data_IF_352635356376
#
_entry.id   IF_352635356376
#
_cell.length_a   1.000
_cell.length_b   1.000
_cell.length_c   1.000
_cell.angle_alpha   90.00
_cell.angle_beta   90.00
_cell.angle_gamma   90.00
#
_symmetry.space_group_name_H-M   'P 1'
#
loop_
_entity.id
_entity.type
_entity.pdbx_description
1 polymer ?
#
# COMPACT_ATOMS: atom_id res chain seq x y z
N UNK A 1 1.66 23.72 6.09
CA UNK A 1 0.34 22.84 5.76
C UNK A 1 -0.16 22.09 7.13
N UNK A 2 -1.84 21.87 7.10
CA UNK A 2 -2.13 21.07 8.06
C UNK A 2 -2.37 19.91 7.53
N UNK A 3 -1.67 18.88 8.56
CA UNK A 3 -1.72 17.74 8.42
C UNK A 3 -3.01 16.91 8.39
N UNK A 4 -3.53 16.51 7.60
CA UNK A 4 -5.09 15.69 7.39
C UNK A 4 -4.80 14.15 8.24
N UNK A 5 -5.44 13.90 9.42
CA UNK A 5 -6.05 13.44 10.03
C UNK A 5 -7.50 12.59 9.79
N UNK A 6 -7.05 10.87 9.32
CA UNK A 6 -8.02 9.94 9.76
C UNK A 6 -7.81 9.12 10.88
N UNK A 7 -9.17 9.12 11.64
CA UNK A 7 -9.53 8.25 12.73
C UNK A 7 -9.52 6.59 12.43
N UNK A 8 -8.74 5.50 13.60
CA UNK A 8 -9.42 4.35 12.77
C UNK A 8 -11.02 3.79 12.77
N UNK A 9 -11.57 4.66 13.40
CA UNK A 9 -13.01 4.18 13.24
C UNK A 9 -13.35 5.00 11.99
N UNK A 10 -12.78 6.13 11.13
CA UNK A 10 -12.97 6.44 10.05
C UNK A 10 -12.76 5.95 8.92
N UNK A 11 -11.02 5.69 9.51
CA UNK A 11 -10.47 4.26 8.10
C UNK A 11 -11.82 3.38 8.55
N UNK A 12 -12.14 2.46 9.65
CA UNK A 12 -12.83 1.37 9.16
C UNK A 12 -14.31 1.30 8.71
N UNK A 13 -14.70 2.51 8.89
CA UNK A 13 -15.96 3.28 8.23
C UNK A 13 -15.87 3.43 6.72
N UNK A 14 -14.71 4.03 5.94
CA UNK A 14 -14.30 3.97 4.96
C UNK A 14 -14.11 2.84 4.14
N UNK A 15 -13.24 1.49 5.02
CA UNK A 15 -12.79 0.66 4.34
C UNK A 15 -14.18 -0.25 4.20
N UNK A 16 -15.09 -0.43 4.52
CA UNK A 16 -16.81 -0.90 4.66
C UNK A 16 -17.40 -0.42 3.21
N UNK A 17 -16.94 1.12 3.38
CA UNK A 17 -17.69 1.44 1.84
C UNK A 17 -16.84 1.43 0.92
N UNK A 18 -15.69 1.24 0.84
CA UNK A 18 -14.73 0.45 -0.40
C UNK A 18 -15.49 -0.92 -0.61
N UNK A 19 -15.36 -1.94 0.47
CA UNK A 19 -15.48 -2.60 0.37
C UNK A 19 -16.83 -2.83 0.16
N UNK A 20 -17.72 -2.13 -0.06
CA UNK A 20 -19.41 -2.34 -0.33
C UNK A 20 -19.04 -2.15 -2.30
N UNK A 21 -18.50 -0.97 -2.46
CA UNK A 21 -17.91 -0.63 -3.93
C UNK A 21 -17.20 -1.72 -4.85
N UNK A 22 -16.26 -2.55 -4.09
CA UNK A 22 -15.52 -3.46 -4.62
C UNK A 22 -16.73 -4.84 -4.59
N UNK A 23 -17.66 -5.01 -3.82
CA UNK A 23 -19.02 -6.02 -4.52
C UNK A 23 -19.85 -6.24 -5.04
N UNK A 24 -19.87 -4.27 -5.84
CA UNK A 24 -20.74 -4.38 -7.16
C UNK A 24 -19.95 -4.73 -8.67
N UNK A 25 -18.58 -5.02 -8.49
CA UNK A 25 -17.71 -5.80 -9.63
C UNK A 25 -17.65 -7.50 -9.64
N UNK A 26 -18.35 -8.04 -8.85
CA UNK A 26 -18.68 -8.98 -8.01
C UNK A 26 -19.53 -9.81 -9.58
N UNK A 27 -18.95 -11.16 -10.52
CA UNK A 27 -19.77 -11.71 -11.32
C UNK A 27 -19.94 -12.84 -10.66
N UNK A 28 -21.30 -13.88 -10.51
CA UNK A 28 -21.02 -15.04 -9.73
C UNK A 28 -20.06 -16.11 -10.02
N UNK A 29 -19.39 -16.44 -11.38
CA UNK A 29 -18.75 -17.12 -11.95
C UNK A 29 -17.44 -16.39 -12.33
N UNK A 30 -17.14 -15.47 -11.90
CA UNK A 30 -15.09 -14.85 -11.93
C UNK A 30 -15.44 -13.41 -11.27
N UNK A 31 -15.21 -13.50 -9.75
CA UNK A 31 -14.56 -12.89 -8.83
C UNK A 31 -13.40 -12.10 -9.08
N UNK A 32 -13.44 -10.57 -8.91
CA UNK A 32 -12.66 -9.62 -9.37
C UNK A 32 -11.37 -9.96 -8.71
N UNK A 33 -9.92 -10.10 -9.74
CA UNK A 33 -8.86 -9.91 -9.12
C UNK A 33 -8.36 -8.59 -9.01
N UNK A 34 -7.76 -8.11 -7.82
CA UNK A 34 -8.00 -6.41 -7.97
C UNK A 34 -5.97 -6.42 -7.74
N UNK A 35 -5.88 -5.64 -8.89
CA UNK A 35 -4.49 -5.22 -8.94
C UNK A 35 -4.46 -3.58 -8.30
N UNK A 36 -3.09 -3.35 -7.63
CA UNK A 36 -2.80 -2.27 -6.99
C UNK A 36 -1.49 -1.47 -7.82
N UNK A 37 -1.86 -0.39 -8.58
CA UNK A 37 0.01 0.09 -9.36
C UNK A 37 -0.62 1.59 -8.73
N UNK A 38 -0.37 1.53 -7.65
CA UNK A 38 0.05 3.36 -7.10
C UNK A 38 1.15 3.39 -5.87
N UNK A 39 1.37 4.49 -5.35
CA UNK A 39 2.38 5.04 -4.69
C UNK A 39 1.33 5.20 -3.48
N UNK A 40 2.12 5.44 -2.26
CA UNK A 40 1.54 5.34 -0.99
C UNK A 40 0.33 6.39 -0.79
N UNK A 41 -0.60 6.11 -0.55
CA UNK A 41 -1.80 7.11 -0.50
C UNK A 41 -3.14 6.16 -0.01
N UNK A 42 -3.60 7.37 0.65
CA UNK A 42 -5.28 6.37 1.59
C UNK A 42 -6.18 5.80 0.66
N UNK A 43 -6.08 6.17 -0.07
CA UNK A 43 -7.26 5.35 -1.25
C UNK A 43 -6.53 3.62 -1.67
N UNK A 44 -5.57 3.83 -2.36
CA UNK A 44 -4.72 2.79 -1.97
C UNK A 44 -5.07 1.93 -0.83
N UNK A 45 -4.41 2.06 0.23
CA UNK A 45 -4.80 1.34 1.35
C UNK A 45 -6.19 1.32 1.71
N UNK A 46 -7.66 2.09 1.31
CA UNK A 46 -8.61 1.14 1.52
C UNK A 46 -8.72 0.68 0.77
N UNK A 47 -8.59 0.53 -0.73
CA UNK A 47 -8.84 -0.66 -1.50
C UNK A 47 -8.57 -1.98 -0.60
N UNK A 48 -7.15 -1.79 -0.54
CA UNK A 48 -5.58 -3.10 -0.13
C UNK A 48 -6.76 -3.17 1.29
N UNK A 49 -7.05 -2.65 2.28
CA UNK A 49 -7.81 -3.18 3.50
C UNK A 49 -8.85 -4.16 3.09
N UNK A 50 -9.60 -3.06 2.46
CA UNK A 50 -10.84 -3.56 1.95
C UNK A 50 -10.87 -5.25 1.40
N UNK A 51 -10.11 -5.49 0.35
CA UNK A 51 -10.06 -6.62 -0.13
C UNK A 51 -9.34 -7.49 0.94
N UNK A 52 -8.62 -7.33 1.39
CA UNK A 52 -7.74 -8.01 3.21
C UNK A 52 -9.29 -8.79 3.94
N UNK A 53 -10.16 -7.66 4.22
CA UNK A 53 -11.48 -7.57 4.97
C UNK A 53 -12.32 -8.41 4.34
N UNK A 54 -12.70 -8.15 3.47
CA UNK A 54 -13.97 -8.72 2.82
C UNK A 54 -13.83 -9.94 1.29
N UNK A 55 -12.54 -10.67 1.50
CA UNK A 55 -11.96 -11.80 0.88
C UNK A 55 -11.86 -11.33 -0.63
N UNK A 56 -11.21 -10.62 -1.14
CA UNK A 56 -10.97 -9.96 -2.43
C UNK A 56 -9.59 -10.04 -2.70
N UNK A 57 -9.18 -10.64 -3.54
CA UNK A 57 -7.81 -10.97 -4.33
C UNK A 57 -7.06 -9.84 -4.33
N UNK A 58 -6.05 -8.94 -3.84
CA UNK A 58 -5.45 -8.29 -4.30
C UNK A 58 -3.74 -8.30 -4.52
N UNK A 59 -3.58 -7.62 -5.52
CA UNK A 59 -1.88 -7.99 -6.43
C UNK A 59 -1.57 -6.40 -5.92
N UNK A 60 -1.00 -6.45 -4.90
CA UNK A 60 0.17 -4.77 -5.22
C UNK A 60 1.39 -4.68 -6.02
N UNK A 61 1.09 -4.09 -7.14
CA UNK A 61 2.23 -3.95 -7.98
C UNK A 61 3.41 -3.16 -8.29
N UNK A 62 4.62 -3.71 -8.10
CA UNK A 62 5.96 -2.52 -7.96
C UNK A 62 6.08 -1.39 -8.87
N UNK A 63 6.11 -0.42 -8.59
CA UNK A 63 5.74 0.60 -9.66
C UNK A 63 7.40 0.79 -10.07
N UNK A 64 8.22 -0.23 -9.69
CA UNK A 64 9.82 -0.22 -10.67
C UNK A 64 9.57 -1.09 -11.64
N UNK A 65 8.21 -1.81 -11.53
CA UNK A 65 8.52 -2.67 -12.75
C UNK A 65 8.78 -2.17 -14.39
N UNK A 66 9.54 -3.24 -14.99
CA UNK A 66 9.40 -2.64 -16.59
C UNK A 66 8.00 -3.28 -17.28
N UNK A 67 7.96 -2.88 -18.80
CA UNK A 67 6.99 -3.45 -18.79
C UNK A 67 6.33 -4.98 -19.34
N UNK A 68 7.42 -5.43 -19.08
CA UNK A 68 7.61 -6.64 -19.80
C UNK A 68 7.08 -7.30 -18.27
N UNK A 69 7.42 -7.07 -17.08
CA UNK A 69 7.29 -7.60 -16.06
C UNK A 69 5.63 -7.17 -15.57
N UNK A 70 5.46 -6.25 -15.15
CA UNK A 70 3.89 -5.24 -15.65
C UNK A 70 3.05 -6.30 -16.37
N UNK A 71 3.31 -6.54 -17.48
CA UNK A 71 2.12 -7.37 -18.40
C UNK A 71 2.41 -8.44 -18.02
N UNK A 72 3.57 -9.42 -17.77
CA UNK A 72 3.74 -10.61 -16.97
C UNK A 72 3.24 -10.79 -15.88
N UNK A 73 3.17 -10.11 -14.92
CA UNK A 73 2.11 -9.56 -13.60
C UNK A 73 1.03 -9.92 -13.86
N UNK A 74 0.25 -8.80 -14.99
CA UNK A 74 -1.29 -8.33 -15.14
C UNK A 74 -1.68 -9.77 -15.54
N UNK A 75 -1.10 -10.91 -16.22
CA UNK A 75 -1.80 -11.67 -17.02
C UNK A 75 -1.62 -12.52 -16.26
N UNK A 76 -0.29 -13.53 -15.59
CA UNK A 76 0.23 -14.69 -14.72
C UNK A 76 -1.13 -14.00 -13.40
N UNK A 77 -1.54 -13.39 -12.69
CA UNK A 77 -2.35 -13.25 -11.85
C UNK A 77 -4.11 -12.72 -11.92
N UNK A 78 -3.84 -12.92 -13.43
CA UNK A 78 -5.33 -12.45 -14.18
C UNK A 78 -5.94 -11.57 -13.19
N UNK A 79 -5.29 -10.15 -13.43
CA UNK A 79 -6.00 -9.26 -12.87
C UNK A 79 -7.15 -8.81 -13.58
N UNK A 80 -8.58 -8.02 -12.80
CA UNK A 80 -9.53 -8.04 -14.03
C UNK A 80 -9.90 -6.40 -13.91
N UNK A 81 -9.26 -6.07 -12.42
CA UNK A 81 -9.85 -4.66 -12.26
C UNK A 81 -8.43 -4.20 -11.99
N UNK A 82 -7.72 -3.08 -12.01
CA UNK A 82 -6.50 -2.34 -11.69
C UNK A 82 -6.74 -0.89 -11.20
N UNK A 83 -6.59 -0.48 -10.16
CA UNK A 83 -6.67 0.54 -9.53
C UNK A 83 -4.94 1.45 -9.88
N UNK A 84 -4.88 2.62 -10.34
CA UNK A 84 -3.91 3.12 -11.04
C UNK A 84 -3.88 4.88 -10.24
N UNK A 85 -3.05 5.02 -9.56
CA UNK A 85 -2.44 6.27 -8.86
C UNK A 85 -1.07 6.88 -9.20
N UNK A 86 -1.09 8.38 -9.09
CA UNK A 86 0.31 8.87 -9.58
C UNK A 86 1.16 8.87 -11.03
N UNK A 87 1.79 9.46 -11.18
CA UNK A 87 2.52 9.85 -12.20
C UNK A 87 3.12 8.61 -13.14
N UNK A 88 4.16 7.74 -12.21
CA UNK A 88 4.85 6.70 -12.58
C UNK A 88 3.69 5.47 -12.78
N UNK A 89 3.06 5.28 -11.80
CA UNK A 89 1.73 4.10 -12.18
C UNK A 89 1.37 4.41 -13.44
N UNK A 90 0.90 5.51 -14.03
CA UNK A 90 0.09 5.92 -15.33
C UNK A 90 0.54 5.92 -16.42
N UNK A 91 2.21 6.47 -16.22
CA UNK A 91 3.21 6.04 -17.31
C UNK A 91 3.57 4.54 -17.31
N UNK A 92 3.58 4.00 -16.65
CA UNK A 92 3.61 2.47 -17.01
C UNK A 92 2.49 1.39 -17.15
N UNK A 93 0.97 2.32 -17.18
CA UNK A 93 0.13 1.52 -17.37
C UNK A 93 -0.42 1.84 -19.06
N UNK A 94 0.09 2.96 -19.67
CA UNK A 94 0.27 3.41 -20.76
C UNK A 94 0.80 2.99 -21.89
N UNK A 95 2.25 2.86 -21.00
CA UNK A 95 2.82 1.87 -22.31
C UNK A 95 3.56 0.07 -22.14
N UNK A 96 2.18 -0.24 -21.57
CA UNK A 96 1.67 -1.86 -21.53
C UNK A 96 0.48 -2.00 -22.26
N UNK A 97 0.71 -2.77 -22.86
CA UNK A 97 -0.29 -3.24 -23.72
C UNK A 97 -0.86 -5.19 -23.12
N UNK A 98 -2.38 -5.20 -22.08
CA UNK A 98 -2.12 -6.09 -21.74
C UNK A 98 -2.83 -7.70 -22.60
N UNK A 99 -2.74 -8.23 -22.35
CA UNK A 99 -3.14 -9.71 -22.76
C UNK A 99 -4.62 -9.82 -22.48
N UNK A 100 -5.08 -9.33 -21.66
CA UNK A 100 -6.39 -9.79 -21.45
C UNK A 100 -7.01 -8.32 -21.09
N UNK A 101 -8.73 -8.22 -21.13
CA UNK A 101 -9.42 -7.01 -20.64
C UNK A 101 -9.60 -6.41 -19.49
N UNK A 102 -8.72 -5.40 -19.04
CA UNK A 102 -8.95 -5.23 -17.65
C UNK A 102 -9.60 -3.75 -17.85
N UNK A 103 -10.14 -3.56 -16.35
CA UNK A 103 -11.62 -2.12 -15.93
C UNK A 103 -10.17 -1.34 -15.03
N UNK A 104 -9.85 -0.16 -15.60
CA UNK A 104 -9.41 1.05 -14.95
C UNK A 104 -10.12 1.77 -14.28
N UNK A 105 -9.48 1.58 -12.65
CA UNK A 105 -10.13 2.55 -11.96
C UNK A 105 -9.01 3.97 -11.56
N UNK A 106 -9.34 5.11 -11.86
CA UNK A 106 -8.24 6.15 -11.51
C UNK A 106 -8.39 7.19 -10.42
N UNK A 107 -7.48 6.75 -9.24
CA UNK A 107 -7.63 7.21 -8.08
C UNK A 107 -7.19 9.08 -8.06
N UNK A 108 -6.38 9.64 -9.46
CA UNK A 108 -6.24 10.93 -9.78
C UNK A 108 -6.18 10.98 -11.62
N UNK A 109 -6.50 12.35 -12.01
CA UNK A 109 -5.86 12.19 -13.09
C UNK A 109 -6.20 10.88 -14.63
N UNK A 110 -7.94 10.80 -14.31
CA UNK A 110 -8.17 9.72 -15.45
C UNK A 110 -8.08 9.87 -16.44
N UNK A 111 -8.21 11.54 -17.59
CA UNK A 111 -8.26 12.11 -18.50
C UNK A 111 -6.37 11.74 -18.70
N UNK A 112 -5.09 11.14 -18.25
CA UNK A 112 -4.22 10.76 -18.44
C UNK A 112 -3.65 9.77 -19.00
N UNK A 113 -5.23 8.84 -18.45
CA UNK A 113 -4.69 6.96 -18.48
C UNK A 113 -5.09 6.87 -19.65
N UNK A 114 -4.95 5.77 -20.77
CA UNK A 114 -5.11 5.15 -22.10
C UNK A 114 -6.21 4.61 -21.53
N UNK A 115 -7.36 4.34 -22.25
CA UNK A 115 -8.49 3.40 -22.36
C UNK A 115 -9.64 4.11 -21.43
N UNK A 116 -10.46 2.51 -21.56
CA UNK A 116 -11.67 2.93 -20.73
C UNK A 116 -11.51 3.29 -19.34
N UNK A 117 -11.56 3.95 -19.00
CA UNK A 117 -11.40 4.59 -16.97
C UNK A 117 -12.69 4.91 -16.61
N UNK A 118 -12.52 4.39 -14.85
CA UNK A 118 -13.70 4.58 -14.44
C UNK A 118 -12.66 5.69 -13.04
N UNK A 119 -13.46 7.02 -12.78
CA UNK A 119 -12.58 7.78 -11.51
C UNK A 119 -12.99 7.02 -10.27
N UNK A 120 -12.16 7.41 -9.24
CA UNK A 120 -12.37 6.93 -7.95
C UNK A 120 -13.56 7.73 -7.31
N UNK A 121 -14.29 8.72 -7.68
CA UNK A 121 -15.40 8.74 -7.41
C UNK A 121 -16.47 8.10 -7.84
N UNK A 122 -16.58 8.29 -8.81
CA UNK A 122 -17.95 7.69 -9.49
C UNK A 122 -17.77 5.99 -9.36
N UNK A 123 -16.29 5.24 -9.28
CA UNK A 123 -16.09 4.03 -8.81
C UNK A 123 -16.88 3.74 -7.26
N UNK A 124 -16.38 4.65 -6.25
CA UNK A 124 -17.15 4.76 -5.00
C UNK A 124 -18.44 5.30 -4.77
N UNK A 125 -19.03 5.48 -5.50
CA UNK A 125 -20.57 5.97 -5.06
C UNK A 125 -21.40 4.68 -6.07
N UNK A 126 -21.31 4.13 -6.71
CA UNK A 126 -21.76 2.53 -7.06
C UNK A 126 -21.69 1.46 -5.78
N UNK A 127 -21.20 1.91 -4.79
CA UNK A 127 -22.28 1.21 -2.87
C UNK A 127 -22.89 1.57 -3.40
N UNK A 128 -23.70 2.46 -3.52
CA UNK A 128 -25.32 2.21 -3.12
C UNK A 128 -26.06 1.65 -3.85
N UNK A 129 -25.14 0.63 -5.33
CA UNK A 129 -26.27 -0.34 -5.88
C UNK A 129 -25.37 -1.86 -5.00
N UNK A 130 -24.76 -1.65 -3.93
CA UNK A 130 -24.17 -3.13 -3.58
C UNK A 130 -25.66 -3.43 -2.47
N UNK A 131 -27.07 -3.31 -2.47
CA UNK A 131 -28.25 -3.56 -1.04
C UNK A 131 -27.94 -4.30 -0.28
N UNK A 132 -27.08 -5.37 -0.64
CA UNK A 132 -26.82 -6.98 0.08
C UNK A 132 -26.00 -7.17 0.47
N UNK A 133 -25.39 -5.79 0.95
CA UNK A 133 -23.38 -6.02 1.50
C UNK A 133 -23.73 -6.41 3.07
N UNK A 134 -23.70 -7.24 3.27
CA UNK A 134 -23.81 -7.38 5.02
C UNK A 134 -21.68 -7.26 5.55
N UNK A 135 -21.24 -6.31 5.81
CA UNK A 135 -20.39 -6.52 6.39
C UNK A 135 -19.93 -7.52 7.24
N UNK A 136 -20.48 -8.18 8.80
CA UNK A 136 -20.30 -9.14 9.46
C UNK A 136 -20.24 -10.72 8.29
N UNK A 137 -21.58 -10.79 7.65
CA UNK A 137 -21.55 -11.99 6.86
C UNK A 137 -20.50 -12.02 5.99
N UNK A 138 -19.61 -11.15 5.21
CA UNK A 138 -19.18 -11.10 4.34
C UNK A 138 -17.39 -11.32 4.89
N UNK A 139 -17.32 -10.95 5.60
CA UNK A 139 -16.00 -11.29 6.82
C UNK A 139 -16.09 -12.52 7.37
N UNK A 140 -17.10 -13.01 8.08
CA UNK A 140 -17.49 -14.57 8.17
C UNK A 140 -17.13 -15.27 7.44
N UNK A 141 -17.34 -14.77 5.67
CA UNK A 141 -16.88 -15.99 4.86
C UNK A 141 -15.61 -15.78 4.60
N UNK A 142 -14.58 -15.27 5.09
CA UNK A 142 -12.90 -14.96 4.54
C UNK A 142 -12.53 -16.19 5.46
N UNK A 143 -12.19 -17.29 4.53
CA UNK A 143 -11.39 -18.39 5.35
C UNK A 143 -9.88 -17.86 5.67
N UNK A 144 -9.16 -18.37 7.07
CA UNK A 144 -8.15 -18.30 7.20
C UNK A 144 -6.84 -18.65 6.53
N UNK A 145 -7.28 -19.53 5.47
CA UNK A 145 -6.43 -20.10 4.82
C UNK A 145 -6.32 -19.97 2.75
N UNK A 146 -7.34 -19.44 2.75
CA UNK A 146 -7.74 -18.30 1.54
C UNK A 146 -6.38 -17.72 0.85
N UNK A 147 -5.72 -17.47 -0.20
CA UNK A 147 -4.82 -16.75 -0.78
C UNK A 147 -5.31 -15.51 -0.66
N UNK A 148 -5.14 -14.60 -0.34
CA UNK A 148 -5.88 -13.51 -0.08
C UNK A 148 -5.16 -11.85 -0.90
N UNK A 149 -3.52 -12.59 -1.35
CA UNK A 149 -2.77 -11.80 -2.02
C UNK A 149 -1.53 -12.10 -2.22
N UNK A 150 -1.01 -11.55 -4.02
CA UNK A 150 -0.04 -12.56 -3.83
C UNK A 150 1.08 -10.98 -4.25
N UNK A 151 1.96 -11.07 -3.85
CA UNK A 151 3.22 -10.10 -3.92
C UNK A 151 4.60 -10.54 -5.01
N UNK A 152 4.75 -9.61 -5.85
CA UNK A 152 6.13 -9.99 -7.28
C UNK A 152 7.61 -9.49 -6.21
N UNK A 153 8.47 -10.65 -6.42
CA UNK A 153 9.75 -9.91 -5.93
C UNK A 153 10.23 -9.63 -7.43
N UNK A 154 11.35 -8.78 -7.46
CA UNK A 154 11.81 -8.61 -8.63
C UNK A 154 13.08 -9.60 -8.70
N UNK A 155 13.33 -10.77 -9.50
CA UNK A 155 14.27 -11.29 -9.86
C UNK A 155 15.00 -10.85 -10.73
N UNK A 156 16.63 -11.27 -10.25
CA UNK A 156 17.44 -10.61 -11.59
C UNK A 156 17.68 -10.50 -13.23
N UNK A 157 16.86 -11.78 -13.71
CA UNK A 157 17.09 -12.32 -14.41
C UNK A 157 16.01 -12.97 -15.14
N UNK A 158 14.99 -13.09 -14.40
CA UNK A 158 13.85 -14.21 -15.05
C UNK A 158 12.55 -13.20 -14.92
N UNK A 159 11.36 -14.02 -14.88
CA UNK A 159 9.96 -13.39 -14.47
C UNK A 159 10.12 -13.21 -12.98
N UNK A 160 9.05 -11.84 -12.84
CA UNK A 160 9.20 -11.99 -11.32
C UNK A 160 8.44 -12.84 -10.58
N UNK A 161 8.51 -13.46 -9.56
CA UNK A 161 8.21 -14.51 -9.01
C UNK A 161 6.98 -14.02 -7.89
N UNK A 162 5.77 -14.34 -8.15
CA UNK A 162 4.62 -14.00 -7.02
C UNK A 162 4.71 -15.46 -5.83
N UNK A 163 4.57 -14.55 -4.72
CA UNK A 163 4.91 -14.76 -3.45
C UNK A 163 3.17 -15.23 -2.86
N UNK A 164 2.30 -16.05 -2.50
CA UNK A 164 0.89 -15.64 -2.16
C UNK A 164 0.83 -16.11 -0.61
N UNK A 165 0.51 -15.55 0.01
CA UNK A 165 -0.04 -14.99 1.52
C UNK A 165 -1.45 -15.29 1.58
N UNK A 166 -1.80 -15.80 2.67
CA UNK A 166 -2.88 -16.45 2.98
C UNK A 166 -3.56 -15.45 4.62
N UNK A 167 -4.83 -15.55 4.91
CA UNK A 167 -4.86 -14.45 5.86
C UNK A 167 -4.01 -14.87 7.36
N UNK A 168 -4.08 -16.28 7.24
CA UNK A 168 -3.71 -16.83 8.60
C UNK A 168 -2.01 -16.87 8.54
N UNK A 169 -1.15 -16.21 7.36
CA UNK A 169 0.27 -15.98 7.22
C UNK A 169 0.34 -14.61 7.57
N UNK A 170 -0.83 -13.56 6.92
CA UNK A 170 -0.58 -12.03 7.73
C UNK A 170 -0.83 -12.01 9.31
N UNK A 171 -1.72 -12.85 9.85
CA UNK A 171 -1.99 -12.44 10.94
C UNK A 171 -0.85 -13.07 12.45
N UNK A 172 -0.18 -14.49 11.83
CA UNK A 172 0.50 -14.72 12.25
C UNK A 172 1.86 -13.85 12.56
N UNK A 173 1.67 -13.29 11.19
CA UNK A 173 3.09 -12.23 11.28
C UNK A 173 3.00 -11.40 12.38
N UNK A 174 1.60 -10.84 12.33
CA UNK A 174 1.74 -9.75 13.40
C UNK A 174 1.96 -9.91 14.98
N UNK A 175 1.43 -11.55 15.03
CA UNK A 175 1.65 -11.81 16.53
C UNK A 175 2.91 -11.94 16.73
N UNK A 176 3.87 -12.64 15.71
CA UNK A 176 5.03 -12.86 16.24
C UNK A 176 5.71 -11.53 16.33
N UNK A 177 5.26 -10.46 15.13
CA UNK A 177 6.12 -9.13 15.68
C UNK A 177 5.84 -8.22 17.11
N UNK A 178 4.38 -8.64 17.07
CA UNK A 178 3.87 -7.99 18.73
C UNK A 178 5.25 -8.79 19.49
N UNK A 179 4.91 -9.82 19.54
CA UNK A 179 5.92 -10.26 20.65
C UNK A 179 7.18 -10.15 20.76
N UNK A 180 7.93 -9.84 19.87
CA UNK A 180 9.65 -9.44 19.54
C UNK A 180 9.75 -8.13 19.56
N UNK A 181 8.41 -7.26 19.73
CA UNK A 181 8.84 -5.62 20.16
C UNK A 181 7.63 -5.02 20.72
N UNK A 182 7.78 -5.31 22.05
CA UNK A 182 6.54 -5.57 23.03
C UNK A 182 6.57 -3.84 23.34
N UNK A 183 6.97 -3.20 23.10
CA UNK A 183 7.19 -1.69 23.44
C UNK A 183 6.62 -1.06 22.38
N UNK A 184 6.42 -1.40 21.50
CA UNK A 184 5.51 -0.63 20.19
C UNK A 184 4.15 -0.83 20.73
N UNK A 185 3.27 0.45 20.64
CA UNK A 185 1.93 0.95 21.17
C UNK A 185 1.35 1.59 20.22
N UNK A 186 0.12 2.34 21.10
CA UNK A 186 -0.80 3.39 20.53
C UNK A 186 -0.01 4.68 20.82
N UNK A 187 1.01 4.97 20.98
CA UNK A 187 1.48 6.58 21.55
C UNK A 187 2.87 6.40 20.74
N UNK A 188 2.75 5.49 19.57
CA UNK A 188 4.17 5.47 18.73
C UNK A 188 3.34 6.27 17.44
N UNK A 189 4.34 6.90 16.86
CA UNK A 189 4.05 7.53 15.94
C UNK A 189 5.29 6.87 14.38
N UNK A 190 4.50 5.98 13.54
CA UNK A 190 5.52 5.80 12.49
C UNK A 190 5.58 6.59 11.24
N UNK A 191 6.47 7.20 11.05
CA UNK A 191 6.97 7.94 9.30
C UNK A 191 7.12 6.68 8.28
N UNK A 192 6.17 6.94 7.42
CA UNK A 192 6.20 5.88 6.30
C UNK A 192 6.60 5.89 5.10
N UNK A 193 7.53 5.89 4.53
CA UNK A 193 7.64 5.82 3.07
C UNK A 193 7.69 4.45 2.32
N UNK A 194 8.06 3.33 3.22
CA UNK A 194 8.80 2.15 2.15
C UNK A 194 7.19 1.77 1.31
N UNK A 195 7.39 1.46 0.15
CA UNK A 195 6.66 0.84 -0.72
C UNK A 195 5.57 0.16 -0.08
N UNK A 196 4.06 0.10 -0.47
CA UNK A 196 2.93 -0.93 0.04
C UNK A 196 3.26 -2.09 -0.61
N UNK A 197 3.71 -2.23 -2.20
CA UNK A 197 3.64 -3.52 -3.13
C UNK A 197 5.08 -4.08 -2.17
N UNK A 198 6.17 -3.62 -1.27
CA UNK A 198 6.81 -4.49 -0.49
C UNK A 198 6.69 -4.72 1.02
N UNK A 199 7.03 -6.19 1.26
CA UNK A 199 6.77 -6.71 2.61
C UNK A 199 6.75 -5.78 4.16
N UNK A 200 7.86 -4.47 3.79
CA UNK A 200 8.14 -3.61 4.88
C UNK A 200 7.21 -2.88 5.41
N UNK A 201 7.13 -2.01 3.86
CA UNK A 201 6.01 -0.89 3.88
C UNK A 201 4.80 -1.68 4.20
N UNK A 202 3.94 -2.85 3.40
CA UNK A 202 2.67 -3.07 3.78
C UNK A 202 2.50 -3.65 4.82
N UNK A 203 3.24 -4.63 5.41
CA UNK A 203 3.02 -5.60 6.64
C UNK A 203 3.81 -5.52 7.80
N UNK A 204 4.68 -4.38 7.66
CA UNK A 204 5.63 -4.12 8.92
C UNK A 204 5.41 -2.57 9.21
N UNK A 205 5.06 -1.82 8.57
CA UNK A 205 4.68 -0.20 8.94
C UNK A 205 3.28 -0.32 9.03
N UNK A 206 2.30 -0.56 7.86
CA UNK A 206 0.78 -0.46 7.57
C UNK A 206 0.18 -1.16 8.92
N UNK A 207 0.50 -2.79 8.66
CA UNK A 207 -0.22 -3.33 9.39
C UNK A 207 0.37 -3.59 10.91
N UNK A 208 1.54 -3.61 10.81
CA UNK A 208 1.86 -3.04 12.20
C UNK A 208 1.48 -1.91 13.14
N UNK A 209 1.37 -0.76 12.26
CA UNK A 209 0.33 0.33 12.86
C UNK A 209 -0.63 0.39 13.69
N UNK A 210 -1.79 -0.50 12.33
CA UNK A 210 -2.86 -1.19 12.96
C UNK A 210 -2.85 -2.01 13.75
N UNK A 211 -2.16 -2.82 13.71
CA UNK A 211 -2.20 -4.11 14.63
C UNK A 211 -1.75 -3.65 16.23
N UNK A 212 -0.66 -2.31 15.92
CA UNK A 212 -0.32 -1.71 17.93
C UNK A 212 -1.33 -0.53 17.68
N UNK A 213 -2.05 -0.31 17.14
CA UNK A 213 -3.02 1.30 17.54
C UNK A 213 -2.34 2.32 17.41
N UNK A 214 -0.36 2.68 16.49
CA UNK A 214 -0.06 3.41 16.31
C UNK A 214 -0.36 4.34 15.18
N UNK A 215 0.11 5.67 15.30
CA UNK A 215 -0.04 6.18 14.15
C UNK A 215 0.51 6.25 12.98
N UNK A 216 -0.31 6.14 12.01
CA UNK A 216 0.40 5.85 10.50
C UNK A 216 0.66 6.97 9.65
N UNK A 217 1.96 7.34 9.54
CA UNK A 217 2.08 8.77 8.44
C UNK A 217 2.49 8.93 7.36
N UNK A 218 1.62 8.94 6.51
CA UNK A 218 2.22 8.97 5.14
C UNK A 218 3.52 9.93 4.75
N UNK A 219 4.55 9.60 4.59
CA UNK A 219 5.30 10.61 3.99
C UNK A 219 5.41 11.16 2.57
N UNK A 220 5.69 12.19 1.95
CA UNK A 220 5.17 13.24 0.73
C UNK A 220 5.77 12.56 -0.08
N UNK A 221 6.86 12.19 -0.08
CA UNK A 221 7.95 11.57 -0.94
C UNK A 221 9.01 10.50 -0.56
N UNK A 222 9.10 9.44 -1.16
CA UNK A 222 10.74 8.86 -0.91
C UNK A 222 12.13 9.47 -1.13
N UNK A 223 11.86 10.76 -1.47
CA UNK A 223 12.97 11.35 -1.77
C UNK A 223 13.73 12.02 -0.53
N UNK A 224 14.72 11.74 -0.18
CA UNK A 224 15.84 12.31 1.10
C UNK A 224 15.72 13.25 1.45
N UNK A 225 15.76 14.67 0.66
CA UNK A 225 14.77 16.19 1.40
C UNK A 225 13.81 16.25 1.80
N UNK A 226 12.52 15.69 1.09
CA UNK A 226 11.24 15.08 1.60
C UNK A 226 11.17 14.53 3.10
N UNK A 227 12.09 13.43 3.40
CA UNK A 227 11.42 12.46 4.37
C UNK A 227 12.48 13.87 5.28
N UNK A 228 13.13 14.79 5.38
CA UNK A 228 13.82 15.20 6.10
C UNK A 228 12.88 16.05 6.57
N UNK A 229 12.14 17.03 6.39
CA UNK A 229 10.97 17.54 5.97
C UNK A 229 9.87 16.69 6.94
N UNK A 230 9.20 15.82 6.73
CA UNK A 230 8.38 14.98 7.12
C UNK A 230 8.92 14.70 8.35
N UNK A 231 10.26 14.44 8.45
CA UNK A 231 10.38 14.21 10.23
C UNK A 231 10.59 15.09 11.13
N UNK A 232 10.80 16.40 10.47
CA UNK A 232 10.29 17.71 11.53
C UNK A 232 9.07 18.00 11.63
N UNK A 233 8.05 17.92 10.71
CA UNK A 233 6.35 17.94 10.97
C UNK A 233 6.10 16.76 12.13
N UNK A 234 6.53 15.58 11.25
CA UNK A 234 5.46 14.23 12.09
C UNK A 234 6.49 14.19 13.35
N UNK A 235 7.41 14.29 13.92
CA UNK A 235 8.37 14.25 14.78
C UNK A 235 8.21 11.89 14.98
N UNK A 236 8.52 11.49 14.39
CA UNK A 236 8.23 10.46 14.32
C UNK A 236 9.01 9.67 15.70
N UNK A 237 8.42 8.41 16.42
CA UNK A 237 8.71 7.65 17.80
C UNK A 237 9.83 6.51 16.95
N UNK A 238 8.78 6.17 15.83
CA UNK A 238 9.17 4.63 15.28
C UNK A 238 9.69 5.44 13.68
N UNK A 239 11.14 4.78 13.07
CA UNK A 239 11.32 5.21 11.58
C UNK A 239 12.24 4.04 10.88
N UNK A 240 11.33 3.35 10.36
CA UNK A 240 12.18 2.22 9.38
C UNK A 240 12.58 2.39 8.47
N UNK A 241 13.64 1.86 8.05
CA UNK A 241 14.23 2.50 6.63
C UNK A 241 15.05 1.38 5.95
N UNK A 242 15.92 1.57 4.73
CA UNK A 242 16.85 1.07 3.70
C UNK A 242 18.07 1.69 4.35
N UNK A 243 19.24 0.11 3.99
CA UNK A 243 20.61 0.98 4.47
C UNK A 243 21.08 2.31 4.00
N UNK A 244 20.92 2.07 2.33
CA UNK A 244 20.70 3.70 1.95
C UNK A 244 20.65 4.98 2.78
N UNK A 245 19.20 4.80 3.06
CA UNK A 245 18.85 6.17 3.96
C UNK A 245 19.64 6.34 5.78
N UNK A 246 19.80 5.27 6.21
CA UNK A 246 21.00 5.21 7.37
C UNK A 246 22.41 6.08 6.86
N UNK A 247 23.00 5.74 5.72
CA UNK A 247 24.10 5.81 5.09
C UNK A 247 23.92 7.47 4.86
N UNK A 248 23.04 7.68 4.28
CA UNK A 248 22.62 9.59 3.69
C UNK A 248 22.36 9.86 5.44
N UNK A 249 21.51 9.86 6.23
CA UNK A 249 21.43 10.53 7.78
C UNK A 249 22.76 10.56 8.20
N UNK A 250 23.73 9.37 8.06
CA UNK A 250 24.88 9.35 9.19
C UNK A 250 25.87 10.67 8.36
N UNK A 251 26.31 10.59 7.17
CA UNK A 251 26.79 11.38 6.15
C UNK A 251 25.98 12.81 6.29
N UNK A 252 24.83 13.00 6.29
CA UNK A 252 24.30 14.31 6.77
C UNK A 252 24.86 15.13 8.05
N UNK A 253 24.82 14.05 9.42
CA UNK A 253 25.24 14.27 10.45
C UNK A 253 26.59 14.10 10.50
N UNK A 254 27.55 13.72 10.26
CA UNK A 254 28.82 14.05 10.12
C UNK A 254 29.27 15.59 9.80
N UNK A 255 28.44 15.72 8.56
CA UNK A 255 29.26 16.75 7.53
C UNK A 255 28.48 18.26 8.23
N UNK A 256 27.48 17.99 9.65
CA UNK A 256 27.12 18.93 10.44
C UNK A 256 27.69 19.20 11.62
N UNK A 257 28.44 17.74 12.21
CA UNK A 257 29.20 17.82 13.43
C UNK A 257 30.86 18.61 13.25
N UNK A 258 31.34 18.28 11.63
CA UNK A 258 32.69 18.72 11.63
C UNK A 258 32.48 20.12 10.98
N UNK A 259 31.45 20.94 10.88
CA UNK A 259 31.08 21.74 11.09
C UNK A 259 31.35 23.18 12.17
N UNK A 260 30.66 21.85 13.39
CA UNK A 260 30.55 22.59 14.49
C UNK A 260 32.19 22.23 15.10
N UNK A 261 33.06 21.43 14.26
CA UNK A 261 34.48 20.57 14.95
C UNK A 261 34.90 21.73 15.06
N UNK A 262 35.20 23.29 14.64
CA UNK A 262 35.91 24.29 15.17
C UNK A 262 36.20 24.63 16.50
N UNK A 263 35.21 24.04 17.52
CA UNK A 263 35.12 23.96 18.73
C UNK A 263 35.70 22.69 19.35
N UNK A 264 36.84 22.45 19.76
CA UNK A 264 37.58 21.33 20.46
C UNK A 264 37.14 20.81 21.27
N UNK A 265 36.33 21.60 22.13
CA UNK A 265 36.31 20.56 23.66
C UNK A 265 34.70 19.96 23.80
N UNK A 266 34.65 18.98 23.06
CA UNK A 266 33.10 17.86 23.20
C UNK A 266 34.11 16.34 22.86
N UNK A 267 34.74 16.30 24.03
CA UNK A 267 34.82 14.76 24.39
C UNK A 267 34.16 14.08 25.64
#
# INVERSE_FOLDING_TARGET
ENLQTVSYSDLWSKIQMTGKALSVLEKPENPPIIGLLTYNQLNGVLVDLACLSFGFRVIPIPLNSTNEHLSFILKQSKVTHLFVGGKTAIRLWNDVQPSHTISVIAFNNPNLIHGNVTEWNTFFDNRDRAQNFNVNQRMSYVSVDSTQTIMYTSGSTANPKGITFTQKNLISKRFARALALPEFGSDDTFLCYLPLFHTFGRYFELMGSIFWGATYSFAESPAFNSLLKDFLMVNPTIFISIPKRWVQLYEMLEEQLDLDSDDSDII
#
